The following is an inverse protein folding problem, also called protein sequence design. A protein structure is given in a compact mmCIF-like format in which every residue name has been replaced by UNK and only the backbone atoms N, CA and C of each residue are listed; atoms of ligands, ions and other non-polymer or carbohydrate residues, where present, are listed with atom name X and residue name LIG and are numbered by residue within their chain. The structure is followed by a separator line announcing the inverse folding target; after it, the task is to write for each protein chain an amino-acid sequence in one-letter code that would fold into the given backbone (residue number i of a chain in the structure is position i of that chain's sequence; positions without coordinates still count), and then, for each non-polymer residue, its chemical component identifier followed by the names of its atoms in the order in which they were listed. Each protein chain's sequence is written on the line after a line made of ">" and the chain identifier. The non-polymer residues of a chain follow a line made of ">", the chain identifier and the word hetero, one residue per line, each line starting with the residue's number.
data_IF_285808538300
#
_entry.id   IF_285808538300
#
_cell.length_a   1.000
_cell.length_b   1.000
_cell.length_c   1.000
_cell.angle_alpha   90.00
_cell.angle_beta   90.00
_cell.angle_gamma   90.00
#
_symmetry.space_group_name_H-M   'P 1'
#
loop_
_entity.id
_entity.type
_entity.pdbx_description
1 polymer ?
#
# COMPACT_ATOMS: atom_id res chain seq x y z
N UNK A 1 -14.44 5.99 11.71
CA UNK A 1 -13.20 5.76 11.85
C UNK A 1 -13.45 4.59 10.38
N UNK A 2 -12.51 4.56 9.92
CA UNK A 2 -12.16 3.97 9.02
C UNK A 2 -10.78 3.06 8.44
N UNK A 3 -10.56 1.72 8.12
CA UNK A 3 -9.24 1.14 7.49
C UNK A 3 -9.29 1.53 6.43
N UNK A 4 -8.47 2.29 5.42
CA UNK A 4 -8.39 2.70 4.33
C UNK A 4 -6.68 2.91 3.57
N UNK A 5 -6.40 3.05 3.06
CA UNK A 5 -5.27 3.81 2.32
C UNK A 5 -4.82 4.94 1.73
N UNK A 6 -3.92 5.41 1.21
CA UNK A 6 -3.46 7.11 1.36
C UNK A 6 -3.93 7.79 -0.23
N UNK A 7 -4.63 6.86 -1.26
CA UNK A 7 -5.57 7.10 -1.98
C UNK A 7 -6.49 7.83 -1.61
N UNK A 8 -7.09 7.74 -0.74
CA UNK A 8 -8.48 8.83 0.20
C UNK A 8 -8.16 10.20 0.45
N UNK A 9 -7.02 10.36 0.17
CA UNK A 9 -6.43 11.76 0.31
C UNK A 9 -6.77 13.02 -0.86
N UNK A 10 -6.09 12.22 -1.59
CA UNK A 10 -6.79 12.57 -2.84
C UNK A 10 -8.44 12.78 -3.23
N UNK A 11 -9.52 11.84 -3.01
CA UNK A 11 -10.55 11.67 -2.83
C UNK A 11 -11.20 12.93 -1.64
N UNK A 12 -10.63 12.68 -0.77
CA UNK A 12 -11.64 14.27 -0.15
C UNK A 12 -10.97 15.78 -0.27
N UNK A 13 -9.36 15.99 -0.89
CA UNK A 13 -9.29 17.21 -1.41
C UNK A 13 -10.14 17.61 -2.71
N UNK A 14 -10.58 16.69 -3.53
CA UNK A 14 -11.38 16.32 -4.31
C UNK A 14 -13.35 17.10 -4.46
N UNK A 15 -13.31 17.50 -3.02
CA UNK A 15 -14.79 17.03 -2.82
C UNK A 15 -15.40 16.48 -2.52
N UNK A 16 -14.98 14.85 -2.97
CA UNK A 16 -15.93 13.78 -2.37
C UNK A 16 -15.59 13.25 -1.30
N UNK A 17 -15.89 14.09 -0.17
CA UNK A 17 -16.05 14.06 1.38
C UNK A 17 -16.08 14.79 2.07
N UNK A 18 -15.13 14.76 3.35
CA UNK A 18 -15.16 15.63 4.54
C UNK A 18 -14.31 16.66 4.00
N UNK A 19 -14.52 17.96 4.44
CA UNK A 19 -13.58 18.92 4.26
C UNK A 19 -12.27 18.87 5.05
N UNK A 20 -11.09 19.61 5.08
CA UNK A 20 -10.12 19.41 5.45
C UNK A 20 -10.20 19.65 7.16
N UNK A 21 -10.95 20.04 7.63
CA UNK A 21 -11.36 20.42 8.86
C UNK A 21 -11.84 18.57 9.67
N UNK A 22 -12.51 18.22 8.56
CA UNK A 22 -13.11 17.52 9.25
C UNK A 22 -12.95 15.97 9.70
N UNK A 23 -11.45 15.42 8.98
CA UNK A 23 -10.84 14.64 8.45
C UNK A 23 -9.75 14.30 9.45
N UNK A 24 -9.02 13.37 10.11
CA UNK A 24 -7.87 13.54 10.77
C UNK A 24 -7.26 11.49 10.09
N UNK A 25 -6.47 11.49 10.67
CA UNK A 25 -5.62 9.98 10.28
C UNK A 25 -4.54 9.74 11.97
N UNK A 26 -4.88 8.41 12.12
CA UNK A 26 -3.63 7.47 13.03
C UNK A 26 -2.87 6.33 11.95
N UNK A 27 -1.31 5.81 12.47
CA UNK A 27 -1.59 4.62 12.19
C UNK A 27 -2.38 3.62 12.92
N UNK A 28 -1.35 2.68 12.12
CA UNK A 28 -2.45 1.28 12.81
C UNK A 28 -2.19 0.96 14.36
N UNK A 29 -3.31 0.79 15.39
CA UNK A 29 -2.28 1.03 16.98
C UNK A 29 -1.67 -0.55 16.87
N UNK A 30 -1.63 -0.76 17.92
CA UNK A 30 -0.50 -2.30 18.34
C UNK A 30 -2.19 -3.27 18.70
N UNK A 31 -2.06 -4.09 18.19
CA UNK A 31 -3.60 -5.02 18.05
C UNK A 31 -2.84 -6.16 18.94
N UNK A 32 -1.56 -6.69 19.33
CA UNK A 32 -0.84 -7.38 20.24
C UNK A 32 0.49 -6.96 20.82
N UNK A 33 0.78 -7.63 21.81
CA UNK A 33 2.30 -7.84 22.57
C UNK A 33 3.21 -7.98 21.43
N UNK A 34 2.67 -9.10 20.62
CA UNK A 34 4.00 -9.21 19.26
C UNK A 34 4.49 -8.07 18.48
N UNK A 35 3.13 -7.07 18.18
CA UNK A 35 3.19 -5.69 17.67
C UNK A 35 3.06 -4.37 18.33
N UNK A 36 4.46 -4.34 19.08
CA UNK A 36 3.85 -3.14 20.20
C UNK A 36 4.06 -2.06 19.88
N UNK A 37 3.91 -1.43 19.06
CA UNK A 37 4.50 -0.29 18.23
C UNK A 37 3.54 0.05 17.24
N UNK A 38 3.40 1.48 17.05
CA UNK A 38 2.04 1.68 16.19
C UNK A 38 3.17 1.04 14.90
N UNK A 39 3.02 1.01 13.81
CA UNK A 39 3.30 0.54 12.46
C UNK A 39 2.20 1.23 10.89
N UNK A 40 3.26 1.02 9.72
CA UNK A 40 2.32 1.36 8.35
C UNK A 40 2.15 -0.28 7.50
N UNK A 41 1.42 -0.17 7.60
CA UNK A 41 0.90 -0.90 6.66
C UNK A 41 1.58 -0.68 5.13
N UNK A 42 2.67 -1.43 4.22
CA UNK A 42 2.65 -0.97 2.90
C UNK A 42 2.44 -1.61 2.17
N UNK A 43 1.61 -1.39 1.40
CA UNK A 43 0.75 -2.12 0.22
C UNK A 43 1.57 -2.05 -0.97
N UNK A 44 2.07 -2.79 -2.28
CA UNK A 44 2.77 -2.16 -3.05
C UNK A 44 1.39 -2.38 -4.33
N UNK A 45 0.20 -1.46 -4.46
CA UNK A 45 -0.73 -0.76 -5.04
C UNK A 45 -0.19 -0.38 -6.25
N UNK A 46 0.47 0.31 -6.95
CA UNK A 46 1.35 0.84 -8.24
C UNK A 46 2.82 0.31 -8.32
N UNK A 47 2.81 -0.59 -9.34
CA UNK A 47 4.17 -0.98 -9.63
C UNK A 47 5.09 -0.82 -10.79
N UNK A 48 6.03 -0.21 -11.30
CA UNK A 48 6.43 0.00 -12.93
C UNK A 48 7.94 -1.60 -12.76
N UNK A 49 7.86 -2.01 -14.33
CA UNK A 49 8.77 -3.03 -14.48
C UNK A 49 9.08 -2.62 -15.81
N UNK A 50 10.48 -3.47 -16.53
CA UNK A 50 10.63 -3.52 -17.44
C UNK A 50 10.05 -4.58 -18.06
N UNK A 51 9.53 -4.07 -19.07
CA UNK A 51 8.84 -5.15 -20.23
C UNK A 51 9.86 -6.31 -20.94
N UNK A 52 10.12 -7.68 -20.51
CA UNK A 52 11.49 -8.22 -20.75
C UNK A 52 11.29 -8.91 -22.28
N UNK A 53 10.40 -8.70 -23.08
CA UNK A 53 9.72 -8.22 -24.43
C UNK A 53 10.19 -6.79 -24.94
N UNK A 54 10.17 -6.15 -23.98
CA UNK A 54 10.30 -4.52 -25.29
C UNK A 54 11.35 -4.34 -25.98
N UNK A 55 11.27 -3.81 -27.04
CA UNK A 55 12.80 -3.53 -27.51
C UNK A 55 13.43 -2.49 -27.70
N UNK A 56 13.27 -1.60 -26.29
CA UNK A 56 14.04 -0.51 -25.88
C UNK A 56 14.02 -0.88 -24.15
N UNK A 57 15.12 -1.56 -23.63
CA UNK A 57 15.19 -1.90 -22.47
C UNK A 57 15.95 -1.41 -21.68
N UNK A 58 16.80 -0.72 -21.97
CA UNK A 58 17.82 0.08 -21.55
C UNK A 58 17.37 1.54 -21.29
N UNK A 59 16.61 1.78 -22.05
CA UNK A 59 15.72 3.39 -22.02
C UNK A 59 14.42 3.34 -20.78
N UNK A 60 14.23 1.95 -20.69
CA UNK A 60 12.88 1.54 -19.74
C UNK A 60 13.75 1.69 -18.12
N UNK A 61 15.04 1.01 -17.87
CA UNK A 61 15.62 1.16 -16.69
C UNK A 61 16.53 2.67 -16.39
N UNK A 62 16.66 3.59 -17.61
CA UNK A 62 17.23 4.78 -17.85
C UNK A 62 16.27 5.38 -16.65
N UNK A 63 14.76 5.53 -17.30
CA UNK A 63 13.81 5.83 -17.00
C UNK A 63 13.70 5.32 -15.00
N UNK A 64 13.65 4.41 -15.06
CA UNK A 64 13.45 3.80 -13.58
C UNK A 64 14.25 4.07 -12.63
N UNK A 65 15.78 4.21 -12.97
CA UNK A 65 16.85 4.83 -12.48
C UNK A 65 16.86 6.38 -11.93
N UNK A 66 16.31 6.97 -13.41
CA UNK A 66 16.05 8.66 -12.86
C UNK A 66 15.20 8.62 -11.88
N UNK A 67 14.06 8.37 -11.92
CA UNK A 67 12.75 8.53 -10.93
C UNK A 67 13.60 8.11 -9.58
N UNK A 68 14.02 6.79 -9.23
CA UNK A 68 14.73 6.82 -7.92
C UNK A 68 16.15 7.55 -7.67
N UNK A 69 16.15 7.86 -8.70
CA UNK A 69 18.19 9.55 -8.29
C UNK A 69 17.24 10.60 -8.19
N UNK A 70 15.98 11.31 -8.53
CA UNK A 70 15.18 12.16 -8.88
C UNK A 70 14.49 12.83 -7.29
N UNK A 71 15.00 12.39 -6.32
CA UNK A 71 13.84 12.46 -4.55
C UNK A 71 12.93 13.85 -5.58
N UNK A 72 13.20 14.76 -5.29
CA UNK A 72 13.11 16.14 -5.12
C UNK A 72 11.30 16.64 -6.78
N UNK A 73 11.83 15.58 -8.07
CA UNK A 73 10.80 15.94 -8.64
C UNK A 73 9.91 14.76 -8.72
N UNK A 74 10.59 13.24 -8.26
CA UNK A 74 9.12 12.65 -7.17
C UNK A 74 8.13 13.25 -6.98
N UNK A 75 8.93 13.92 -5.43
CA UNK A 75 7.96 14.33 -4.84
C UNK A 75 7.66 15.65 -5.22
N UNK A 76 7.56 16.52 -6.36
CA UNK A 76 6.55 17.84 -7.04
C UNK A 76 5.56 17.06 -7.57
N UNK A 77 5.93 15.75 -7.95
CA UNK A 77 4.34 14.85 -8.82
C UNK A 77 3.76 14.17 -7.59
N UNK A 78 4.20 13.65 -6.58
CA UNK A 78 3.45 13.50 -5.32
C UNK A 78 2.45 14.40 -5.15
N UNK A 79 3.11 15.57 -4.92
CA UNK A 79 2.12 16.23 -4.15
C UNK A 79 0.96 17.02 -5.00
N UNK A 80 1.23 16.85 -6.50
CA UNK A 80 -0.06 17.10 -7.29
C UNK A 80 -1.12 15.83 -6.93
N UNK A 81 -0.52 14.87 -6.65
CA UNK A 81 -1.31 13.72 -6.11
C UNK A 81 -1.60 13.64 -4.52
N UNK A 82 -1.78 14.78 -3.82
CA UNK A 82 -1.36 15.05 -2.64
C UNK A 82 -1.08 13.80 -1.34
N UNK A 83 0.23 13.64 -2.21
CA UNK A 83 0.74 12.06 -1.39
C UNK A 83 -0.23 10.71 -1.67
N UNK A 84 -1.29 10.99 -1.82
CA UNK A 84 -2.21 9.56 -2.09
C UNK A 84 -1.56 8.47 -2.78
N UNK A 85 -1.10 8.46 -3.90
CA UNK A 85 -0.85 7.38 -4.67
C UNK A 85 1.01 7.13 -5.00
N UNK A 86 1.76 8.22 -4.68
CA UNK A 86 3.00 8.11 -5.07
C UNK A 86 3.63 8.42 -3.79
N UNK A 87 3.78 7.54 -3.20
CA UNK A 87 4.96 6.66 -2.06
C UNK A 87 5.70 6.02 -2.89
N UNK A 88 7.36 6.35 -3.53
CA UNK A 88 8.03 5.93 -3.77
C UNK A 88 8.38 5.18 -2.53
N UNK A 89 8.99 4.23 -2.80
CA UNK A 89 10.28 3.55 -1.57
C UNK A 89 11.24 4.71 -1.18
N UNK A 90 10.84 5.73 -1.20
CA UNK A 90 11.85 7.21 -0.84
C UNK A 90 11.95 7.41 0.58
N UNK A 91 13.36 7.16 1.07
CA UNK A 91 13.42 7.69 2.48
C UNK A 91 13.46 9.59 2.58
N UNK A 92 12.37 9.39 3.59
CA UNK A 92 11.56 10.64 3.53
C UNK A 92 12.64 11.18 5.06
N UNK A 93 12.83 12.35 4.81
CA UNK A 93 12.96 13.25 6.12
C UNK A 93 12.07 14.29 6.66
N UNK A 94 12.10 14.57 7.79
CA UNK A 94 11.51 15.81 8.07
C UNK A 94 11.48 17.25 6.74
N UNK A 95 12.89 17.10 6.70
CA UNK A 95 13.31 18.67 5.35
C UNK A 95 12.54 18.26 4.03
N UNK A 96 12.17 16.99 3.94
CA UNK A 96 11.28 16.92 2.67
C UNK A 96 10.26 16.82 2.57
N UNK A 97 8.98 17.34 3.33
CA UNK A 97 7.79 17.46 3.88
C UNK A 97 7.55 18.93 3.24
N UNK A 98 6.67 19.38 2.35
CA UNK A 98 5.99 20.03 2.28
C UNK A 98 5.79 20.73 2.95
N UNK A 99 5.12 22.48 3.29
CA UNK A 99 4.59 23.21 4.07
C UNK A 99 3.71 23.94 3.32
N UNK A 100 3.28 23.60 2.44
CA UNK A 100 2.11 24.11 1.44
C UNK A 100 0.98 22.98 1.00
N UNK A 101 1.30 22.07 1.62
CA UNK A 101 0.07 20.68 1.41
C UNK A 101 -0.81 21.08 2.74
N UNK A 102 -2.23 20.31 2.83
CA UNK A 102 -3.10 20.01 3.78
C UNK A 102 -2.08 19.64 4.95
N UNK A 103 -2.57 20.33 6.30
CA UNK A 103 -1.95 20.12 7.71
C UNK A 103 -1.92 18.20 7.89
N UNK A 104 -2.91 17.69 7.44
CA UNK A 104 -3.49 16.26 7.72
C UNK A 104 -2.26 15.47 7.36
N UNK A 105 -2.12 15.85 5.75
CA UNK A 105 -1.14 15.00 5.25
C UNK A 105 0.26 15.27 5.53
N UNK A 106 0.54 16.49 5.88
CA UNK A 106 1.88 16.66 6.53
C UNK A 106 2.20 16.08 7.98
N UNK A 107 1.08 15.87 8.30
CA UNK A 107 1.25 15.04 10.18
C UNK A 107 1.20 13.45 9.25
N UNK A 108 1.12 13.38 8.58
CA UNK A 108 1.16 11.54 7.70
C UNK A 108 2.25 11.69 8.06
N UNK A 109 2.93 12.70 6.80
CA UNK A 109 4.19 12.28 5.93
C UNK A 109 5.14 12.38 7.34
N UNK A 110 5.08 12.76 8.39
CA UNK A 110 6.05 13.25 9.21
C UNK A 110 5.97 11.86 10.61
N UNK A 111 5.05 11.23 10.64
CA UNK A 111 5.00 10.27 11.31
C UNK A 111 5.05 8.91 10.45
N UNK A 112 5.20 9.22 9.23
CA UNK A 112 5.23 8.02 8.02
C UNK A 112 6.98 8.00 8.18
N UNK A 113 7.42 9.50 8.14
CA UNK A 113 8.96 9.23 8.05
C UNK A 113 9.16 8.48 8.97
N UNK A 114 9.27 9.06 10.56
CA UNK A 114 9.55 8.78 11.92
C UNK A 114 9.21 7.35 12.13
N UNK A 115 8.11 6.61 11.58
CA UNK A 115 7.87 5.37 11.88
C UNK A 115 8.53 4.36 11.26
N UNK A 116 8.60 4.89 9.69
CA UNK A 116 9.40 4.11 8.93
C UNK A 116 10.60 4.16 8.72
N UNK A 117 11.44 5.33 9.32
CA UNK A 117 12.63 5.42 9.69
C UNK A 117 13.27 4.40 10.98
N UNK A 118 12.23 4.08 12.37
CA UNK A 118 12.49 3.37 12.96
C UNK A 118 12.23 1.41 12.59
N UNK A 119 11.83 1.79 11.57
CA UNK A 119 11.51 0.18 10.95
C UNK A 119 10.23 -0.74 11.36
N UNK A 120 9.57 0.49 11.47
CA UNK A 120 8.15 0.13 12.03
C UNK A 120 7.17 -0.02 11.19
N UNK A 121 7.21 -1.25 9.93
CA UNK A 121 6.81 -1.13 8.77
C UNK A 121 6.22 -2.38 8.30
N UNK A 122 4.82 -2.81 7.86
CA UNK A 122 5.04 -4.54 7.35
C UNK A 122 4.53 -4.24 6.19
N UNK A 123 4.17 -5.36 5.29
CA UNK A 123 4.06 -5.51 4.05
C UNK A 123 2.55 -6.08 4.24
N UNK A 124 1.99 -5.45 3.34
CA UNK A 124 0.52 -5.74 2.99
C UNK A 124 0.02 -7.40 2.48
N UNK A 125 -0.48 -8.24 3.19
CA UNK A 125 -0.04 -9.48 2.39
C UNK A 125 -0.32 -10.20 1.11
N UNK A 126 -1.53 -9.55 0.59
CA UNK A 126 -2.34 -9.28 -0.68
C UNK A 126 -1.27 -9.49 -1.54
N UNK A 127 -0.33 -8.70 -1.44
CA UNK A 127 0.67 -8.38 -2.24
C UNK A 127 1.68 -9.76 -2.78
N UNK A 128 1.27 -11.04 -1.95
CA UNK A 128 2.16 -11.61 -2.41
C UNK A 128 1.30 -12.86 -2.86
N UNK A 129 0.16 -12.81 -2.83
CA UNK A 129 -1.13 -13.39 -2.71
C UNK A 129 -1.15 -14.26 -4.56
N UNK A 130 -1.26 -15.69 -4.53
CA UNK A 130 -1.75 -16.35 -5.86
C UNK A 130 -2.27 -15.80 -6.28
N UNK A 131 -2.94 -15.96 -7.64
CA UNK A 131 -3.93 -15.16 -8.62
C UNK A 131 -5.59 -15.64 -7.82
N UNK A 132 -5.50 -16.89 -7.86
CA UNK A 132 -6.85 -17.56 -7.40
C UNK A 132 -6.80 -17.20 -6.04
N UNK A 133 -6.88 -17.05 -5.02
CA UNK A 133 -6.87 -16.86 -3.47
C UNK A 133 -7.16 -15.25 -3.74
N UNK A 134 -6.23 -14.79 -4.51
CA UNK A 134 -6.41 -13.00 -4.38
C UNK A 134 -7.69 -12.76 -5.43
N UNK A 135 -7.93 -13.37 -6.56
CA UNK A 135 -9.52 -13.10 -6.86
C UNK A 135 -10.68 -13.68 -5.97
N UNK A 136 -10.26 -14.49 -5.60
CA UNK A 136 -11.66 -14.97 -4.49
C UNK A 136 -12.03 -13.68 -3.29
N UNK A 137 -11.17 -13.77 -3.03
CA UNK A 137 -11.59 -12.73 -1.98
C UNK A 137 -12.29 -11.42 -2.34
N UNK A 138 -11.62 -10.94 -3.35
CA UNK A 138 -12.03 -9.59 -3.90
C UNK A 138 -13.47 -9.50 -4.72
N UNK A 139 -13.70 -10.45 -5.41
CA UNK A 139 -14.80 -11.10 -5.73
C UNK A 139 -16.08 -11.80 -5.46
N UNK A 140 -15.72 -12.85 -4.93
CA UNK A 140 -16.81 -13.78 -3.78
C UNK A 140 -17.23 -13.50 -2.40
N UNK A 141 -16.24 -12.24 -2.10
CA UNK A 141 -16.99 -11.50 -0.45
C UNK A 141 -18.17 -11.21 -0.52
N UNK A 142 -18.97 -10.53 -1.16
CA UNK A 142 -19.77 -10.44 -1.67
C UNK A 142 -21.30 -11.51 -1.30
N UNK A 143 -20.62 -12.30 -1.81
CA UNK A 143 -21.98 -13.76 -1.60
C UNK A 143 -22.35 -14.40 -0.22
N UNK A 144 -20.55 -13.86 1.02
CA UNK A 144 -20.80 -14.12 2.09
C UNK A 144 -21.48 -13.15 3.00
N UNK A 145 -21.46 -11.45 2.21
CA UNK A 145 -22.22 -10.40 2.75
C UNK A 145 -23.82 -10.32 2.57
N UNK A 146 -24.09 -11.00 1.37
CA UNK A 146 -26.09 -11.29 0.85
C UNK A 146 -26.13 -12.34 1.88
N UNK A 147 -25.43 -13.40 2.75
CA UNK A 147 -25.78 -14.66 3.48
C UNK A 147 -25.78 -16.12 2.49
N UNK A 148 -25.25 -15.93 1.04
CA UNK A 148 -25.86 -16.96 0.24
C UNK A 148 -24.66 -18.36 0.85
N UNK A 149 -23.84 -18.14 1.47
CA UNK A 149 -23.02 -18.90 1.74
C UNK A 149 -22.42 -18.43 3.37
N UNK A 150 -21.84 -19.70 4.02
CA UNK A 150 -21.56 -19.40 5.20
C UNK A 150 -20.18 -19.00 5.34
N UNK A 151 -19.19 -17.80 6.47
CA UNK A 151 -17.93 -17.81 6.84
C UNK A 151 -17.03 -18.80 6.51
N UNK A 152 -17.64 -19.99 6.96
CA UNK A 152 -16.84 -21.24 7.32
C UNK A 152 -16.87 -21.72 5.79
N UNK A 153 -17.65 -21.66 5.10
CA UNK A 153 -17.66 -22.68 3.82
C UNK A 153 -16.59 -21.60 3.11
N UNK A 154 -17.18 -20.56 3.04
CA UNK A 154 -15.91 -19.71 2.07
C UNK A 154 -14.43 -19.60 2.51
N UNK A 155 -14.41 -19.44 3.63
CA UNK A 155 -12.64 -19.68 4.48
C UNK A 155 -12.28 -21.20 3.97
N UNK A 156 -13.19 -22.11 3.84
CA UNK A 156 -12.40 -23.53 3.50
C UNK A 156 -12.44 -23.72 2.07
N UNK A 157 -13.02 -22.71 1.42
CA UNK A 157 -12.83 -22.82 -0.23
C UNK A 157 -11.65 -21.92 -0.61
N UNK A 158 -11.08 -21.17 0.14
CA UNK A 158 -10.16 -19.93 -0.18
C UNK A 158 -9.22 -21.03 0.33
N UNK A 159 -8.81 -21.83 1.30
CA UNK A 159 -8.21 -22.38 2.21
C UNK A 159 -7.78 -23.53 0.68
N UNK A 160 -8.14 -24.02 0.54
CA UNK A 160 -8.12 -25.18 -0.73
C UNK A 160 -7.79 -24.43 -2.56
N UNK A 161 -7.85 -23.13 -2.27
CA UNK A 161 -7.44 -22.71 -3.75
C UNK A 161 -5.69 -22.33 -2.91
N UNK A 162 -5.59 -22.01 -1.80
CA UNK A 162 -3.67 -21.39 -1.50
C UNK A 162 -3.16 -23.01 -1.20
N UNK A 163 -3.94 -24.02 -0.74
CA UNK A 163 -3.05 -25.51 -0.59
C UNK A 163 -3.19 -25.78 -2.02
N UNK A 164 -3.93 -25.80 -3.16
CA UNK A 164 -3.47 -25.66 -4.72
C UNK A 164 -2.19 -25.22 -5.37
N UNK A 165 -2.18 -23.86 -4.58
CA UNK A 165 -1.21 -22.44 -5.50
C UNK A 165 -0.05 -23.35 -4.50
N UNK A 166 0.10 -23.41 -3.40
CA UNK A 166 1.56 -24.24 -2.94
C UNK A 166 1.67 -25.94 -3.56
N UNK A 167 1.00 -26.11 -3.76
CA UNK A 167 0.84 -27.31 -4.36
C UNK A 167 1.68 -27.34 -5.94
N UNK A 168 1.20 -26.45 -6.63
CA UNK A 168 2.12 -26.03 -8.11
C UNK A 168 2.91 -24.88 -7.77
N UNK A 169 3.48 -24.74 -6.91
CA UNK A 169 4.53 -23.80 -6.44
C UNK A 169 4.58 -22.39 -6.94
N UNK A 170 2.67 -22.44 -7.40
CA UNK A 170 2.39 -20.32 -7.47
C UNK A 170 2.60 -19.70 -6.46
N UNK A 171 2.94 -19.97 -5.02
CA UNK A 171 3.30 -19.24 -4.46
C UNK A 171 4.80 -18.18 -4.02
N UNK A 172 4.62 -17.05 -4.26
CA UNK A 172 5.41 -16.02 -4.01
C UNK A 172 6.18 -15.81 -2.74
N UNK A 173 7.89 -15.62 -2.53
CA UNK A 173 8.39 -15.82 -1.10
C UNK A 173 7.84 -14.67 -0.53
N UNK A 174 7.48 -14.44 0.74
CA UNK A 174 7.72 -12.84 1.26
C UNK A 174 8.85 -12.62 1.79
N UNK A 175 9.29 -11.52 1.58
CA UNK A 175 10.76 -10.91 2.39
C UNK A 175 11.08 -10.60 3.07
N UNK A 176 11.50 -11.47 3.68
CA UNK A 176 12.27 -11.33 5.22
C UNK A 176 12.95 -10.23 5.36
N UNK A 177 12.50 -9.24 6.97
CA UNK A 177 13.03 -8.33 7.34
C UNK A 177 14.55 -9.05 7.83
N UNK A 178 15.70 -8.11 7.44
CA UNK A 178 16.84 -8.84 8.14
C UNK A 178 17.08 -7.39 9.20
#
# INVERSE_FOLDING_TARGET
>A
MMTIGTWTFQATQLGIGASDDEWGWAPLPSLSSQSPDPNFMIAIGTTMSVNANGKNKDGAIDVLNWIMSNKDKVLDIAKDFQFGEMVVPLTLSSSDIPTDIAPQVQDYLSEYARITGEGNYGYCTWTFWPADPGVHIWKDMEVVWAGDISVEDFLYDHQKMWDKARKNGDTLPVPLRN
#
